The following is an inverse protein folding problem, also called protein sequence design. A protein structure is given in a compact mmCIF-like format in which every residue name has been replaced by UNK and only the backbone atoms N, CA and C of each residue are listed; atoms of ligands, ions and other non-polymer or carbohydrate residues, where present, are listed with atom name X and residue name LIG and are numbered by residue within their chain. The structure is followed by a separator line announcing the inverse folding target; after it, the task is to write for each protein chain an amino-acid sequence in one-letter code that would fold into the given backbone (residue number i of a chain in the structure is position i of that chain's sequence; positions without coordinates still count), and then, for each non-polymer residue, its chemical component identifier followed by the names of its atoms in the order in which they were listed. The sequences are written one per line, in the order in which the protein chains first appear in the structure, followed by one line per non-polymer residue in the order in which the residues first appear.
data_IF_805600275795
#
_entry.id   IF_805600275795
#
_cell.length_a   1.000
_cell.length_b   1.000
_cell.length_c   1.000
_cell.angle_alpha   90.00
_cell.angle_beta   90.00
_cell.angle_gamma   90.00
#
_symmetry.space_group_name_H-M   'P 1'
#
loop_
_entity.id
_entity.type
_entity.pdbx_description
1 polymer ?
#
# COMPACT_ATOMS: atom_id res chain seq x y z
N UNK A 1 23.60 -17.43 -3.98
CA UNK A 1 22.98 -17.73 -5.35
C UNK A 1 22.53 -16.46 -5.66
N UNK A 2 23.34 -16.06 -6.36
CA UNK A 2 22.60 -14.71 -7.89
C UNK A 2 22.06 -15.22 -8.36
N UNK A 3 21.04 -14.62 -8.49
CA UNK A 3 20.36 -14.55 -9.93
C UNK A 3 20.04 -13.46 -10.61
N UNK A 4 20.15 -13.48 -12.09
CA UNK A 4 20.84 -12.18 -12.24
C UNK A 4 19.34 -12.44 -13.16
N UNK A 5 18.38 -10.56 -13.58
CA UNK A 5 17.38 -10.59 -14.14
C UNK A 5 17.91 -10.09 -15.60
N UNK A 6 17.45 -10.37 -16.32
CA UNK A 6 17.83 -9.86 -17.68
C UNK A 6 16.22 -9.04 -17.91
N UNK A 7 16.58 -7.84 -18.53
CA UNK A 7 15.84 -7.25 -18.79
C UNK A 7 15.33 -7.39 -20.59
N UNK A 8 14.27 -7.84 -20.56
CA UNK A 8 13.62 -7.60 -22.21
C UNK A 8 12.60 -6.20 -22.30
N UNK A 9 13.29 -4.97 -22.75
CA UNK A 9 12.39 -4.45 -23.46
C UNK A 9 11.86 -4.65 -24.43
N UNK A 10 10.39 -4.28 -24.37
CA UNK A 10 9.64 -4.46 -25.57
C UNK A 10 8.12 -4.82 -25.54
N UNK A 11 7.37 -4.48 -25.89
CA UNK A 11 5.82 -4.01 -25.76
C UNK A 11 5.41 -2.76 -26.01
N UNK A 12 5.51 -1.82 -26.78
CA UNK A 12 4.29 -0.94 -27.11
C UNK A 12 3.29 -1.63 -27.66
N UNK A 13 1.92 -1.03 -27.44
CA UNK A 13 1.02 -1.18 -27.88
C UNK A 13 -0.48 -0.40 -27.02
N UNK A 14 -0.84 0.30 -27.62
CA UNK A 14 -1.98 0.87 -27.30
C UNK A 14 -3.23 0.01 -27.10
N UNK A 15 -3.83 0.37 -25.68
CA UNK A 15 -5.39 -0.20 -26.18
C UNK A 15 -6.08 0.50 -24.49
N UNK A 16 -6.72 1.66 -24.91
CA UNK A 16 -7.74 2.00 -23.72
C UNK A 16 -8.56 1.66 -24.26
N UNK A 17 -9.35 0.45 -23.78
CA UNK A 17 -10.69 -0.24 -23.22
C UNK A 17 -10.86 -0.01 -22.27
N UNK A 18 -11.76 0.33 -21.41
CA UNK A 18 -12.36 0.76 -20.31
C UNK A 18 -13.14 -0.82 -20.26
N UNK A 19 -12.52 -2.33 -19.80
CA UNK A 19 -13.11 -3.32 -19.51
C UNK A 19 -13.70 -3.48 -18.03
N UNK A 20 -14.98 -3.04 -17.45
CA UNK A 20 -15.51 -3.23 -17.13
C UNK A 20 -15.74 -5.12 -16.60
N UNK A 21 -14.69 -5.86 -16.42
CA UNK A 21 -14.90 -7.34 -16.56
C UNK A 21 -16.35 -7.77 -15.39
N UNK A 22 -16.55 -8.87 -16.16
CA UNK A 22 -17.98 -8.86 -15.42
C UNK A 22 -17.54 -9.57 -14.11
N UNK A 23 -18.38 -9.28 -12.88
CA UNK A 23 -18.17 -10.04 -11.50
C UNK A 23 -18.66 -11.38 -11.75
N UNK A 24 -17.83 -12.67 -12.21
CA UNK A 24 -18.08 -14.37 -12.02
C UNK A 24 -18.58 -14.70 -10.61
N UNK A 25 -19.41 -14.04 -10.36
CA UNK A 25 -20.11 -14.15 -8.79
C UNK A 25 -19.82 -16.35 -8.24
N UNK A 26 -19.26 -16.92 -9.01
CA UNK A 26 -19.22 -18.52 -9.11
C UNK A 26 -17.78 -18.50 -8.26
N UNK A 27 -17.20 -17.93 -7.68
CA UNK A 27 -15.74 -18.52 -6.84
C UNK A 27 -16.39 -18.20 -5.56
N UNK A 28 -17.75 -18.02 -4.66
CA UNK A 28 -18.54 -18.34 -3.55
C UNK A 28 -18.97 -19.29 -3.44
N UNK A 29 -18.20 -20.57 -3.39
CA UNK A 29 -18.17 -21.74 -2.99
C UNK A 29 -17.09 -22.21 -1.42
N UNK A 30 -15.92 -21.44 -1.21
CA UNK A 30 -15.25 -22.04 0.18
C UNK A 30 -14.66 -21.33 0.84
N UNK A 31 -15.66 -20.25 1.69
CA UNK A 31 -15.36 -19.58 2.88
C UNK A 31 -14.20 -18.41 3.05
N UNK A 32 -13.18 -18.55 1.69
CA UNK A 32 -12.02 -17.77 1.51
C UNK A 32 -12.67 -16.06 1.17
N UNK A 33 -11.25 -15.90 1.53
CA UNK A 33 -11.32 -14.28 1.76
C UNK A 33 -11.27 -13.55 0.48
N UNK A 34 -12.31 -13.36 -0.30
CA UNK A 34 -12.52 -12.87 -1.85
C UNK A 34 -11.66 -11.44 -1.50
N UNK A 35 -10.92 -11.49 -2.33
CA UNK A 35 -9.88 -10.00 -2.50
C UNK A 35 -11.09 -8.91 -3.08
N UNK A 36 -11.20 -7.69 -3.30
CA UNK A 36 -12.35 -7.31 -3.84
C UNK A 36 -11.98 -6.18 -5.54
N UNK A 37 -12.39 -6.76 -6.45
CA UNK A 37 -11.72 -5.97 -7.71
C UNK A 37 -11.43 -4.98 -7.72
N UNK A 38 -12.34 -3.82 -7.12
CA UNK A 38 -12.92 -2.38 -6.41
C UNK A 38 -12.32 -1.69 -5.31
N UNK A 39 -12.23 -0.66 -5.33
CA UNK A 39 -12.25 -0.08 -3.59
C UNK A 39 -13.26 0.57 -3.85
N UNK A 40 -13.24 1.03 -2.63
CA UNK A 40 -14.81 1.95 -1.97
C UNK A 40 -14.88 3.01 -2.86
N UNK A 41 -14.44 3.75 -3.72
CA UNK A 41 -14.14 4.50 -4.53
C UNK A 41 -14.51 4.11 -6.03
N UNK A 42 -14.44 2.65 -6.22
CA UNK A 42 -14.91 1.88 -7.44
C UNK A 42 -13.65 1.79 -9.01
N UNK A 43 -12.51 2.45 -7.80
CA UNK A 43 -11.22 1.93 -8.91
C UNK A 43 -10.73 0.64 -8.64
N UNK A 44 -9.74 0.24 -9.33
CA UNK A 44 -9.45 -1.04 -9.44
C UNK A 44 -8.37 -0.66 -8.02
N UNK A 45 -8.95 -1.90 -7.13
CA UNK A 45 -7.71 -2.08 -5.52
C UNK A 45 -6.75 -2.40 -5.53
N UNK A 46 -5.50 -1.55 -5.23
CA UNK A 46 -4.07 -2.06 -5.14
C UNK A 46 -3.34 -2.31 -6.32
N UNK A 47 -4.03 -0.99 -7.71
CA UNK A 47 -3.19 -0.99 -8.54
C UNK A 47 -2.20 -0.38 -9.06
N UNK A 48 -1.16 -1.17 -9.11
CA UNK A 48 0.30 0.12 -9.09
C UNK A 48 0.77 -0.04 -10.43
N UNK A 49 0.51 -0.33 -11.22
CA UNK A 49 0.75 -0.56 -12.37
C UNK A 49 -0.10 1.00 -13.23
N UNK A 50 -1.49 1.48 -12.35
CA UNK A 50 -2.34 2.76 -13.30
C UNK A 50 -1.10 4.04 -12.77
N UNK A 51 -1.15 4.66 -14.20
CA UNK A 51 -0.95 5.84 -14.07
C UNK A 51 -1.29 6.74 -13.21
N UNK A 52 -1.12 7.16 -12.22
CA UNK A 52 -2.02 8.27 -10.84
C UNK A 52 -0.74 9.46 -10.22
N UNK A 53 -1.49 10.39 -9.61
CA UNK A 53 -0.66 11.23 -9.11
C UNK A 53 0.13 10.62 -7.66
N UNK A 54 -0.80 9.33 -7.19
CA UNK A 54 0.22 9.03 -5.82
C UNK A 54 1.28 7.30 -6.29
N UNK A 55 1.24 7.11 -8.13
CA UNK A 55 1.90 6.24 -8.11
C UNK A 55 3.72 6.06 -8.06
N UNK A 56 4.06 8.02 -8.54
CA UNK A 56 5.63 8.02 -8.37
C UNK A 56 6.13 8.01 -6.50
N UNK A 57 5.03 8.03 -6.16
CA UNK A 57 5.41 8.70 -4.67
C UNK A 57 5.27 7.29 -3.86
N UNK A 58 4.42 6.54 -4.44
CA UNK A 58 4.20 4.68 -3.67
C UNK A 58 5.43 3.75 -4.24
N UNK A 59 6.13 4.30 -5.47
CA UNK A 59 6.79 3.32 -6.12
C UNK A 59 8.41 4.19 -5.22
N UNK A 60 8.69 5.29 -5.20
CA UNK A 60 9.62 6.09 -4.11
C UNK A 60 9.90 5.58 -3.10
N UNK A 61 8.21 5.20 -1.97
CA UNK A 61 8.18 4.91 -0.66
C UNK A 61 8.49 3.24 -0.79
N UNK A 62 8.31 2.37 -1.48
CA UNK A 62 8.80 1.07 -1.39
C UNK A 62 10.05 1.09 -1.67
N UNK A 63 11.00 1.81 -2.85
CA UNK A 63 12.32 1.91 -3.33
C UNK A 63 13.55 2.07 -2.52
N UNK A 64 12.29 3.32 -1.33
CA UNK A 64 13.30 3.60 -0.28
C UNK A 64 13.86 2.47 1.08
N UNK A 65 12.14 1.99 0.97
CA UNK A 65 11.97 1.01 2.06
C UNK A 65 13.18 -0.43 1.41
N UNK A 66 13.26 -0.99 0.50
CA UNK A 66 13.57 -1.78 -0.06
C UNK A 66 15.23 -1.59 -0.40
N UNK A 67 15.87 -0.17 -0.52
CA UNK A 67 17.13 0.13 0.02
C UNK A 67 17.45 0.02 1.07
N UNK A 68 16.92 0.58 1.98
CA UNK A 68 17.13 0.76 3.75
C UNK A 68 16.89 0.19 4.64
N UNK A 69 15.86 -0.65 5.06
CA UNK A 69 15.80 -1.46 5.42
C UNK A 69 16.76 -2.88 5.65
N UNK A 70 17.37 -2.74 6.05
CA UNK A 70 18.80 -3.47 6.60
C UNK A 70 18.45 -4.08 7.91
N UNK A 71 19.13 -5.54 8.45
CA UNK A 71 19.17 -5.84 10.06
C UNK A 71 19.51 -4.80 10.51
N UNK A 72 20.36 -4.16 10.62
CA UNK A 72 21.08 -3.75 11.43
C UNK A 72 20.09 -2.06 12.15
N UNK A 73 19.14 -1.57 10.95
CA UNK A 73 18.30 -0.39 10.63
C UNK A 73 17.52 -1.16 11.87
N UNK A 74 16.48 -2.46 11.32
CA UNK A 74 15.74 -2.86 11.84
C UNK A 74 16.19 -2.87 13.57
N UNK A 75 17.53 -3.72 13.81
CA UNK A 75 17.57 -3.89 15.18
C UNK A 75 17.60 -2.09 15.97
N UNK A 76 18.44 -1.47 15.66
CA UNK A 76 17.90 -0.33 15.88
C UNK A 76 17.02 0.32 16.40
N UNK A 77 15.96 0.19 15.72
CA UNK A 77 14.62 0.90 15.54
C UNK A 77 13.81 -0.03 16.77
N UNK A 78 14.22 -1.88 16.63
CA UNK A 78 13.36 -2.05 17.92
C UNK A 78 13.95 -1.75 19.39
N UNK A 79 15.02 -1.46 19.49
CA UNK A 79 15.81 -0.87 20.45
C UNK A 79 15.54 0.37 20.92
N UNK A 80 15.18 1.29 19.81
CA UNK A 80 14.70 2.87 20.01
C UNK A 80 12.86 2.57 20.56
N UNK A 81 12.41 2.00 19.91
CA UNK A 81 11.31 2.21 19.99
C UNK A 81 10.30 1.32 21.17
N UNK A 82 11.22 0.14 21.15
CA UNK A 82 11.09 -0.82 22.42
C UNK A 82 11.22 -0.40 23.74
N UNK A 83 11.28 0.64 24.04
CA UNK A 83 11.56 1.50 25.04
C UNK A 83 9.94 2.30 25.84
N UNK A 84 9.21 2.55 25.03
CA UNK A 84 7.87 3.06 24.97
C UNK A 84 8.18 4.70 25.91
N UNK A 85 8.72 5.41 25.73
CA UNK A 85 9.65 6.86 26.09
C UNK A 85 9.36 7.49 25.73
N UNK A 86 8.13 7.79 24.21
CA UNK A 86 8.40 8.91 23.37
C UNK A 86 7.41 9.64 23.68
N UNK A 87 6.29 9.04 23.93
CA UNK A 87 5.21 9.88 24.19
C UNK A 87 4.17 9.26 25.58
N UNK A 88 3.49 9.57 26.27
CA UNK A 88 2.32 9.11 27.12
C UNK A 88 0.99 9.48 26.88
N UNK A 89 -0.12 9.03 26.39
CA UNK A 89 -1.13 9.31 26.03
C UNK A 89 -2.54 8.31 25.99
N UNK A 90 -3.53 8.54 25.92
CA UNK A 90 -4.34 7.62 25.71
C UNK A 90 -4.99 7.39 24.27
N UNK A 91 -5.88 6.06 24.03
CA UNK A 91 -5.92 5.54 22.82
C UNK A 91 -6.56 6.28 21.84
N UNK A 92 -7.51 7.40 22.51
CA UNK A 92 -7.98 8.32 21.50
C UNK A 92 -7.15 9.33 21.27
N UNK A 93 -6.75 9.39 21.74
CA UNK A 93 -5.60 10.58 21.24
C UNK A 93 -4.09 9.82 20.63
N UNK A 94 -3.79 9.31 20.72
CA UNK A 94 -2.83 8.16 19.45
C UNK A 94 -4.04 8.37 17.51
N UNK A 95 -5.13 8.27 18.56
CA UNK A 95 -6.23 8.16 16.86
C UNK A 95 -5.88 9.28 16.66
N UNK A 96 -5.98 10.76 17.25
CA UNK A 96 -6.29 12.22 16.91
C UNK A 96 -5.15 12.43 16.55
N UNK A 97 -3.98 11.80 16.58
CA UNK A 97 -2.60 12.24 15.47
C UNK A 97 -2.61 11.99 14.30
N UNK A 98 -3.14 10.78 13.58
CA UNK A 98 -3.52 9.85 12.69
C UNK A 98 -3.71 10.93 11.39
N UNK A 99 -4.75 12.33 12.02
CA UNK A 99 -5.38 13.06 11.19
C UNK A 99 -4.18 13.92 10.74
N UNK A 100 -3.43 14.17 10.85
CA UNK A 100 -2.09 14.91 10.35
C UNK A 100 -1.62 14.17 9.76
N UNK A 101 -1.60 12.61 9.37
CA UNK A 101 -1.22 11.39 8.59
C UNK A 101 -1.71 10.94 7.39
N UNK A 102 -1.18 11.13 6.05
CA UNK A 102 -1.58 10.10 5.11
C UNK A 102 -0.72 9.14 4.64
N UNK A 103 -1.21 7.97 4.37
CA UNK A 103 -0.11 6.53 4.13
C UNK A 103 0.66 6.57 2.89
N UNK A 104 1.58 6.70 2.56
CA UNK A 104 2.31 7.14 1.38
C UNK A 104 2.51 5.84 0.78
N UNK A 105 2.27 4.83 1.49
CA UNK A 105 2.59 3.79 0.63
C UNK A 105 1.19 2.91 -0.16
N UNK A 106 0.34 3.80 0.30
CA UNK A 106 -1.35 3.10 -0.19
C UNK A 106 -1.52 3.89 -1.46
N UNK A 107 -1.89 2.85 -2.89
CA UNK A 107 -2.00 3.64 -3.58
C UNK A 107 -3.62 3.87 -3.81
N UNK A 108 -3.99 3.40 -3.18
CA UNK A 108 -5.83 3.52 -3.26
C UNK A 108 -6.67 5.04 -2.59
N UNK A 109 -5.65 5.50 -1.43
CA UNK A 109 -5.91 6.12 -0.83
C UNK A 109 -5.57 7.81 0.17
N UNK A 110 -5.91 8.79 -0.52
CA UNK A 110 -5.70 10.09 -0.52
C UNK A 110 -6.36 10.82 1.04
N UNK A 111 -6.27 9.86 1.71
CA UNK A 111 -7.06 11.03 3.03
C UNK A 111 -6.47 10.59 4.61
N UNK A 112 -6.71 11.52 5.13
CA UNK A 112 -5.67 11.09 6.61
C UNK A 112 -6.31 9.78 7.55
N UNK A 113 -5.24 9.13 8.04
CA UNK A 113 -5.07 7.64 8.21
C UNK A 113 -6.17 7.57 9.87
N UNK A 114 -6.41 8.52 9.87
CA UNK A 114 -7.84 8.08 11.06
C UNK A 114 -8.86 8.19 10.75
N UNK A 115 -9.29 8.45 9.22
CA UNK A 115 -10.18 8.04 8.65
C UNK A 115 -10.74 6.71 8.17
N UNK A 116 -9.52 6.12 7.57
CA UNK A 116 -9.45 4.56 7.64
C UNK A 116 -9.26 3.79 8.62
N UNK A 117 -8.81 4.27 9.86
CA UNK A 117 -8.95 3.67 11.57
C UNK A 117 -10.89 3.60 11.57
N UNK A 118 -11.49 4.58 11.12
CA UNK A 118 -13.11 4.16 11.83
C UNK A 118 -13.85 3.75 10.52
N UNK A 119 -13.20 3.28 9.35
CA UNK A 119 -14.12 2.49 7.78
C UNK A 119 -14.17 1.02 8.25
#
# INVERSE_FOLDING_TARGET
MTMFLEQTDDYFGNDLEEKMAPTNEKELADGGFVVPHFNSFGLRFRDYDVESMRQEGVENFYRKNHTYQCYDFVKKMREEYGKMNKAEMDIWKCCELLDGVVDESDPDLDIPQIQHLLQ
#
